data_IF_985989904395
#
_entry.id   IF_985989904395
#
_cell.length_a   1.000
_cell.length_b   1.000
_cell.length_c   1.000
_cell.angle_alpha   90.00
_cell.angle_beta   90.00
_cell.angle_gamma   90.00
#
_symmetry.space_group_name_H-M   'P 1'
#
loop_
_entity.id
_entity.type
_entity.pdbx_description
1 polymer ?
#
# COMPACT_ATOMS: atom_id res chain seq x y z
N UNK A 1 4.52 5.50 -12.18
CA UNK A 1 4.88 3.96 -12.56
C UNK A 1 6.11 3.41 -11.36
N UNK A 2 6.15 2.83 -10.80
CA UNK A 2 7.22 1.74 -9.64
C UNK A 2 7.41 0.63 -10.35
N UNK A 3 8.85 0.46 -10.71
CA UNK A 3 9.66 -0.55 -11.35
C UNK A 3 9.90 -1.56 -10.31
N UNK A 4 8.93 -2.72 -10.20
CA UNK A 4 9.58 -3.95 -8.94
C UNK A 4 9.47 -5.03 -9.95
N UNK A 5 11.00 -5.64 -9.68
CA UNK A 5 11.47 -6.98 -10.16
C UNK A 5 10.99 -6.82 -11.88
N UNK A 6 11.25 -5.32 -12.38
CA UNK A 6 11.13 -5.90 -14.11
C UNK A 6 9.62 -5.25 -14.42
N UNK A 7 8.42 -5.77 -13.61
CA UNK A 7 7.25 -5.23 -13.61
C UNK A 7 6.95 -3.78 -13.35
N UNK A 8 5.88 -3.39 -13.70
CA UNK A 8 5.25 -2.06 -13.82
C UNK A 8 3.82 -2.14 -13.23
N UNK A 9 4.32 -1.30 -11.82
CA UNK A 9 3.02 -1.30 -10.86
C UNK A 9 2.64 0.38 -10.58
N UNK A 10 1.43 0.54 -11.04
CA UNK A 10 0.86 2.08 -11.00
C UNK A 10 0.32 2.40 -9.72
N UNK A 11 1.04 3.31 -8.91
CA UNK A 11 1.02 3.85 -7.56
C UNK A 11 -0.75 4.17 -7.14
N UNK A 12 -1.57 4.91 -8.49
CA UNK A 12 -2.88 4.94 -8.54
C UNK A 12 -3.74 3.68 -7.93
N UNK A 13 -3.15 2.13 -8.99
CA UNK A 13 -4.41 0.90 -8.34
C UNK A 13 -3.99 0.29 -7.14
N UNK A 14 -3.16 0.80 -6.29
CA UNK A 14 -2.53 0.33 -4.99
C UNK A 14 -3.79 1.60 -3.69
N UNK A 15 -3.22 2.65 -4.16
CA UNK A 15 -3.60 3.60 -3.58
C UNK A 15 -5.34 3.91 -3.63
N UNK A 16 -5.87 3.19 -4.44
CA UNK A 16 -7.21 3.01 -4.91
C UNK A 16 -7.82 1.82 -4.23
N UNK A 17 -6.74 0.83 -4.06
CA UNK A 17 -6.85 0.26 -3.11
C UNK A 17 -7.22 0.20 -1.62
N UNK A 18 -6.31 0.57 -1.30
CA UNK A 18 -5.98 1.23 0.13
C UNK A 18 -7.46 2.27 0.44
N UNK A 19 -7.84 2.69 -0.18
CA UNK A 19 -8.86 3.92 0.21
C UNK A 19 -10.22 2.70 -0.22
N UNK A 20 -10.11 1.48 -0.43
CA UNK A 20 -11.22 0.81 -0.08
C UNK A 20 -11.29 -0.01 1.30
N UNK A 21 -9.98 0.03 2.33
CA UNK A 21 -9.98 -0.04 3.56
C UNK A 21 -11.02 1.03 4.12
N UNK A 22 -11.92 0.41 5.25
CA UNK A 22 -12.74 1.13 5.87
C UNK A 22 -11.71 1.94 6.96
N UNK A 23 -11.13 1.78 7.95
CA UNK A 23 -10.09 2.67 8.43
C UNK A 23 -9.24 3.72 7.72
N UNK A 24 -9.30 3.80 6.61
CA UNK A 24 -7.65 4.32 5.89
C UNK A 24 -8.63 5.79 5.36
N UNK A 25 -8.28 7.34 5.59
CA UNK A 25 -9.14 8.53 5.44
C UNK A 25 -8.35 8.93 3.71
N UNK A 26 -6.91 8.79 4.17
CA UNK A 26 -5.85 8.93 2.99
C UNK A 26 -4.66 8.17 2.52
N UNK A 27 -4.25 7.35 1.43
CA UNK A 27 -3.30 7.19 1.24
C UNK A 27 -2.22 7.85 -0.43
N UNK A 28 -1.10 7.77 0.05
CA UNK A 28 0.07 7.65 -0.86
C UNK A 28 1.00 6.23 -1.45
N UNK A 29 1.53 5.77 -2.41
CA UNK A 29 2.16 4.87 -2.77
C UNK A 29 3.20 5.86 -3.82
N UNK A 30 4.60 5.34 -3.03
CA UNK A 30 5.76 5.54 -3.78
C UNK A 30 6.77 4.58 -3.92
N UNK A 31 7.56 4.44 -4.95
CA UNK A 31 8.61 3.73 -5.12
C UNK A 31 9.85 3.94 -4.36
N UNK A 32 9.93 3.36 -3.46
CA UNK A 32 11.58 3.31 -2.91
C UNK A 32 12.36 2.19 -3.17
N UNK A 33 13.32 2.83 -3.23
CA UNK A 33 14.77 2.26 -4.13
C UNK A 33 14.98 0.78 -3.27
N UNK A 34 15.18 -0.03 -4.05
CA UNK A 34 15.47 -1.55 -3.28
C UNK A 34 16.71 -2.31 -3.84
N UNK A 35 17.46 -3.01 -3.01
CA UNK A 35 18.61 -3.79 -3.42
C UNK A 35 18.24 -5.10 -4.14
N UNK A 36 16.67 -5.60 -3.86
CA UNK A 36 16.89 -6.68 -4.67
C UNK A 36 15.85 -6.78 -5.46
N UNK A 37 14.75 -5.17 -5.50
CA UNK A 37 13.81 -5.11 -6.20
C UNK A 37 14.01 -4.34 -7.56
N UNK A 38 15.00 -3.51 -7.00
CA UNK A 38 15.32 -2.60 -7.94
C UNK A 38 14.15 -1.45 -7.03
N UNK A 39 12.93 -1.38 -6.71
CA UNK A 39 11.93 -0.88 -6.35
C UNK A 39 10.97 -1.77 -5.73
N UNK A 40 10.79 -1.57 -4.64
CA UNK A 40 9.54 -1.63 -3.64
C UNK A 40 8.11 -0.44 -3.70
N UNK A 41 6.89 -0.80 -3.81
CA UNK A 41 5.57 -0.21 -3.68
C UNK A 41 5.54 0.03 -1.66
N UNK A 42 5.69 1.46 -1.47
CA UNK A 42 5.69 2.17 -0.29
C UNK A 42 4.49 2.69 -0.02
N UNK A 43 3.64 2.54 1.03
CA UNK A 43 2.33 3.36 1.15
C UNK A 43 2.16 3.89 2.36
N UNK A 44 1.88 5.87 2.18
CA UNK A 44 1.73 6.28 3.40
C UNK A 44 0.45 6.92 3.68
N UNK A 45 -0.28 6.40 4.89
CA UNK A 45 -1.59 5.60 5.39
C UNK A 45 -2.13 7.06 6.04
N UNK A 46 -3.52 7.64 6.03
CA UNK A 46 -3.71 8.33 7.15
C UNK A 46 -4.91 7.85 7.50
N UNK A 47 -4.76 6.81 9.26
CA UNK A 47 -6.51 6.48 9.73
C UNK A 47 -7.34 7.21 10.18
N UNK A 48 -8.39 7.21 9.96
CA UNK A 48 -9.39 7.44 10.36
C UNK A 48 -9.70 8.21 11.67
N UNK A 49 -9.11 6.33 12.28
CA UNK A 49 -9.03 5.92 14.08
C UNK A 49 -7.95 5.53 14.06
N UNK A 50 -6.89 6.09 14.94
CA UNK A 50 -5.66 5.20 15.58
C UNK A 50 -5.38 4.13 16.08
N UNK A 51 -6.41 4.26 16.67
CA UNK A 51 -7.03 2.82 17.79
C UNK A 51 -7.96 2.19 17.62
N UNK A 52 -8.72 2.41 15.95
CA UNK A 52 -9.92 1.42 15.33
C UNK A 52 -9.47 0.43 14.99
N UNK A 53 -10.10 -1.07 14.52
CA UNK A 53 -10.05 -2.07 14.25
C UNK A 53 -9.16 -1.81 13.25
N UNK A 54 -7.88 -2.70 12.68
CA UNK A 54 -7.40 -2.92 11.53
C UNK A 54 -5.72 -2.12 11.41
N UNK A 55 -5.58 -1.21 12.31
CA UNK A 55 -5.01 0.22 12.31
C UNK A 55 -3.36 -0.44 12.35
N UNK A 56 -2.76 -1.48 12.34
CA UNK A 56 -2.01 -2.02 12.81
C UNK A 56 -0.94 -2.03 11.07
N UNK A 57 0.06 -1.88 10.88
CA UNK A 57 0.85 -1.88 9.45
C UNK A 57 0.47 -3.48 9.04
N UNK A 58 0.91 -4.29 9.65
CA UNK A 58 0.19 -6.16 9.57
C UNK A 58 -0.90 -6.29 9.26
N UNK A 59 -2.16 -5.57 9.53
CA UNK A 59 -3.53 -6.16 9.26
C UNK A 59 -3.63 -5.01 7.86
N UNK A 60 -3.06 -3.99 7.33
CA UNK A 60 -2.89 -3.40 6.44
C UNK A 60 -2.44 -4.26 4.99
N UNK A 61 -1.40 -4.46 5.36
CA UNK A 61 -0.62 -5.82 4.49
C UNK A 61 -1.06 -6.51 4.36
N UNK A 62 -1.53 -7.07 5.54
CA UNK A 62 -2.85 -8.41 5.29
C UNK A 62 -4.10 -8.62 4.43
N UNK A 63 -4.88 -7.12 4.00
CA UNK A 63 -5.73 -6.88 3.75
C UNK A 63 -5.44 -6.78 2.25
N UNK A 64 -4.24 -6.02 1.47
CA UNK A 64 -3.82 -5.82 0.40
C UNK A 64 -3.14 -7.10 -0.14
N UNK A 65 -2.96 -7.99 0.68
CA UNK A 65 -2.18 -8.92 0.16
C UNK A 65 -3.43 -9.76 -0.50
N UNK A 66 -4.49 -10.12 0.40
CA UNK A 66 -5.65 -10.71 0.51
C UNK A 66 -6.41 -9.93 -0.97
N UNK A 67 -6.20 -9.22 -1.98
CA UNK A 67 -6.90 -8.55 -2.61
C UNK A 67 -5.87 -7.93 -4.14
N UNK A 68 -4.37 -8.31 -3.71
CA UNK A 68 -3.64 -8.62 -4.86
C UNK A 68 -3.66 -9.81 -5.77
N UNK A 69 -3.94 -9.98 -7.31
CA UNK A 69 -3.94 -11.16 -7.75
C UNK A 69 -2.25 -12.06 -8.15
#
# INVERSE_FOLDING_TARGET
>A
LIKVNGLQVAPTELEDLLMTHSNIADAAVIGLADEHFGQVPTAFVVLKDPNGKDSLPEDIEEYVKGKLP
#
